data_IF_846093062571
#
_entry.id   IF_846093062571
#
_cell.length_a   1.000
_cell.length_b   1.000
_cell.length_c   1.000
_cell.angle_alpha   90.00
_cell.angle_beta   90.00
_cell.angle_gamma   90.00
#
_symmetry.space_group_name_H-M   'P 1'
#
loop_
_entity.id
_entity.type
_entity.pdbx_description
1 polymer ?
#
# COMPACT_ATOMS: atom_id res chain seq x y z
N UNK A 1 26.10 11.59 -7.31
CA UNK A 1 26.90 10.77 -5.75
C UNK A 1 25.96 11.40 -5.04
N UNK A 2 26.04 12.98 -4.86
CA UNK A 2 25.80 13.75 -3.48
C UNK A 2 24.33 13.83 -3.80
N UNK A 3 23.45 13.64 -4.63
CA UNK A 3 22.05 14.09 -4.49
C UNK A 3 21.30 12.33 -4.01
N UNK A 4 21.64 11.45 -3.91
CA UNK A 4 22.04 9.76 -3.22
C UNK A 4 22.10 9.98 -2.17
N UNK A 5 23.10 10.70 -1.25
CA UNK A 5 23.51 10.73 -0.06
C UNK A 5 22.17 11.58 0.95
N UNK A 6 21.67 12.38 -0.07
CA UNK A 6 20.61 13.46 0.63
C UNK A 6 19.45 12.72 0.78
N UNK A 7 19.03 12.05 0.26
CA UNK A 7 18.22 11.42 0.29
C UNK A 7 17.75 10.50 1.43
N UNK A 8 18.95 10.13 2.22
CA UNK A 8 19.05 9.47 3.93
C UNK A 8 19.50 10.31 4.89
N UNK A 9 19.94 11.15 4.64
CA UNK A 9 20.36 12.09 5.43
C UNK A 9 19.92 13.75 5.68
N UNK A 10 18.74 14.02 5.15
CA UNK A 10 18.27 15.11 5.24
C UNK A 10 16.52 14.43 5.45
N UNK A 11 15.79 15.04 6.28
CA UNK A 11 14.06 15.22 6.50
C UNK A 11 13.85 16.07 5.86
N UNK A 12 13.58 15.87 3.93
CA UNK A 12 13.58 16.57 2.84
C UNK A 12 11.98 16.61 2.81
N UNK A 13 11.75 17.27 3.21
CA UNK A 13 9.80 18.63 2.71
C UNK A 13 9.83 18.16 1.18
N UNK A 14 9.40 16.49 0.78
CA UNK A 14 8.47 16.71 -0.13
C UNK A 14 7.89 14.97 0.01
N UNK A 15 6.68 15.06 0.03
CA UNK A 15 5.30 14.44 0.08
C UNK A 15 5.65 13.44 0.87
N UNK A 16 5.18 13.65 2.06
CA UNK A 16 4.59 12.94 3.30
C UNK A 16 5.48 11.52 3.09
N UNK A 17 7.03 11.80 4.07
CA UNK A 17 7.45 10.64 4.80
C UNK A 17 6.86 10.00 5.88
N UNK A 18 5.37 9.54 5.60
CA UNK A 18 4.71 8.68 6.78
C UNK A 18 5.40 6.96 6.80
N UNK A 19 5.62 6.83 7.95
CA UNK A 19 6.25 5.59 8.08
C UNK A 19 4.88 4.92 8.41
N UNK A 20 4.50 3.14 8.49
CA UNK A 20 3.82 3.01 7.92
C UNK A 20 3.61 2.65 10.02
N UNK A 21 3.90 2.68 10.97
CA UNK A 21 4.15 2.94 12.02
C UNK A 21 3.63 4.20 12.53
N UNK A 22 3.70 5.28 11.80
CA UNK A 22 2.89 6.58 11.93
C UNK A 22 1.19 6.41 11.68
N UNK A 23 1.20 6.00 10.69
CA UNK A 23 -0.05 5.61 10.40
C UNK A 23 -0.55 4.94 11.82
N UNK A 24 -0.31 3.64 11.85
CA UNK A 24 -0.88 2.61 12.74
C UNK A 24 -1.28 3.60 14.53
N UNK A 25 0.32 4.19 14.82
CA UNK A 25 -0.02 5.58 16.07
C UNK A 25 -1.52 6.32 15.81
N UNK A 26 -2.13 6.91 14.39
CA UNK A 26 -3.23 7.63 14.56
C UNK A 26 -4.55 6.89 15.29
N UNK A 27 -4.36 5.73 15.24
CA UNK A 27 -5.73 4.79 15.53
C UNK A 27 -5.14 3.36 16.00
N UNK A 28 -4.25 3.43 17.37
CA UNK A 28 -3.62 2.40 17.78
C UNK A 28 -4.58 1.33 18.10
N UNK A 29 -4.91 -0.16 17.39
CA UNK A 29 -5.20 -1.53 17.40
C UNK A 29 -6.65 -1.45 16.87
N UNK A 30 -7.01 -0.16 16.27
CA UNK A 30 -8.35 -0.26 15.19
C UNK A 30 -7.66 -0.26 13.95
N UNK A 31 -7.10 -0.39 12.93
CA UNK A 31 -6.82 -0.13 12.04
C UNK A 31 -6.23 -1.73 11.97
N UNK A 32 -6.94 -2.66 10.73
CA UNK A 32 -7.08 -4.06 11.07
C UNK A 32 -7.18 -4.67 9.99
N UNK A 33 -8.04 -4.15 8.68
CA UNK A 33 -8.08 -4.03 7.13
C UNK A 33 -7.85 -2.93 6.32
N UNK A 34 -6.75 -3.03 5.67
CA UNK A 34 -7.18 -1.91 4.07
C UNK A 34 -7.09 -2.21 3.20
N UNK A 35 -6.83 -1.30 2.27
CA UNK A 35 -6.55 -1.72 0.75
C UNK A 35 -5.98 -0.75 0.41
N UNK A 36 -4.99 -1.47 -0.86
CA UNK A 36 -3.60 -1.27 -1.25
C UNK A 36 -3.96 -0.88 -2.41
N UNK A 37 -4.07 0.01 -2.89
CA UNK A 37 -4.59 0.69 -4.74
C UNK A 37 -3.89 1.09 -5.40
N UNK A 38 -3.05 0.42 -6.46
CA UNK A 38 -1.98 0.66 -7.50
C UNK A 38 -1.65 -0.63 -8.39
N UNK A 39 -0.33 -0.31 -8.68
CA UNK A 39 0.53 -1.68 -9.19
C UNK A 39 1.65 -1.78 -8.71
N UNK A 40 2.23 -2.95 -7.79
CA UNK A 40 2.98 -3.50 -7.61
C UNK A 40 2.88 -4.84 -6.89
N UNK A 41 3.90 -4.90 -6.49
CA UNK A 41 4.20 -6.64 -5.40
C UNK A 41 3.59 -6.95 -4.12
N UNK A 42 3.29 -5.68 -3.82
CA UNK A 42 2.60 -5.97 -2.38
C UNK A 42 3.50 -5.85 -1.22
N UNK A 43 4.23 -4.54 -1.55
CA UNK A 43 5.20 -4.18 -0.70
C UNK A 43 4.70 -3.76 1.17
N UNK A 44 4.35 -2.85 0.74
CA UNK A 44 3.07 -2.13 1.57
C UNK A 44 2.71 -3.19 2.52
N UNK A 45 1.79 -4.24 2.01
CA UNK A 45 1.22 -5.41 2.39
C UNK A 45 1.79 -5.89 3.30
N UNK A 46 3.01 -6.33 2.57
CA UNK A 46 4.25 -6.88 3.70
C UNK A 46 4.38 -6.45 4.71
N UNK A 47 4.67 -5.01 4.76
CA UNK A 47 4.99 -3.69 6.02
C UNK A 47 3.44 -3.96 7.25
N UNK A 48 2.56 -4.10 6.87
CA UNK A 48 1.55 -3.53 7.35
C UNK A 48 0.80 -5.77 8.44
N UNK A 49 1.24 -6.74 7.37
CA UNK A 49 1.36 -8.02 7.79
C UNK A 49 1.97 -8.05 8.89
N UNK A 50 3.38 -7.57 9.03
CA UNK A 50 4.21 -7.57 10.00
C UNK A 50 3.90 -6.97 11.57
N UNK A 51 2.27 -6.49 11.12
CA UNK A 51 2.11 -5.63 12.35
C UNK A 51 0.96 -5.99 12.54
N UNK A 52 0.36 -7.24 12.30
CA UNK A 52 -1.06 -7.62 12.04
C UNK A 52 -2.34 -7.03 11.59
N UNK A 53 -1.80 -6.49 10.48
CA UNK A 53 -3.17 -5.41 9.82
C UNK A 53 -2.95 -6.02 8.35
N UNK A 54 -4.56 -6.56 8.09
CA UNK A 54 -5.01 -7.63 6.70
C UNK A 54 -4.97 -6.56 5.63
N UNK A 55 -3.56 -6.24 4.37
CA UNK A 55 -4.07 -5.98 3.67
C UNK A 55 -4.05 -6.07 2.18
N UNK A 56 -5.36 -6.12 1.68
CA UNK A 56 -6.16 -6.75 0.16
C UNK A 56 -4.97 -5.98 -0.75
N UNK A 57 -4.22 -6.10 -1.22
CA UNK A 57 -3.62 -5.36 -2.65
C UNK A 57 -4.09 -5.55 -4.11
N UNK A 58 -4.57 -4.54 -4.91
CA UNK A 58 -4.67 -4.73 -6.43
C UNK A 58 -3.62 -5.03 -6.76
N UNK A 59 -3.49 -5.83 -7.93
CA UNK A 59 -2.59 -6.29 -9.16
C UNK A 59 -3.21 -6.54 -9.95
N UNK A 60 -2.90 -5.88 -11.47
CA UNK A 60 -3.06 -5.86 -12.91
C UNK A 60 -1.59 -7.02 -13.12
N UNK A 61 -1.73 -8.15 -14.16
CA UNK A 61 -0.85 -8.89 -14.71
C UNK A 61 -0.05 -7.88 -15.91
N UNK A 62 0.37 -6.81 -15.77
CA UNK A 62 0.52 -5.96 -16.73
C UNK A 62 1.93 -6.40 -17.24
N UNK A 63 2.38 -7.82 -18.16
CA UNK A 63 2.92 -8.47 -19.12
C UNK A 63 4.16 -8.83 -17.58
N UNK A 64 3.65 -8.84 -16.69
CA UNK A 64 4.23 -10.13 -15.11
C UNK A 64 3.49 -10.37 -14.49
N UNK A 65 3.34 -11.58 -13.86
CA UNK A 65 2.32 -12.11 -12.95
C UNK A 65 2.26 -11.35 -11.49
N UNK A 66 2.44 -10.55 -11.47
CA UNK A 66 1.89 -9.51 -10.15
C UNK A 66 1.18 -10.17 -8.85
N UNK A 67 -0.21 -10.11 -9.35
CA UNK A 67 -0.99 -11.41 -8.51
C UNK A 67 -0.29 -11.89 -7.73
N UNK A 68 0.44 -13.61 -8.85
CA UNK A 68 1.04 -14.38 -8.25
C UNK A 68 2.20 -14.53 -7.42
N UNK A 69 3.17 -13.35 -7.98
CA UNK A 69 4.24 -13.04 -6.58
C UNK A 69 3.55 -12.46 -5.54
N UNK A 70 2.30 -11.59 -5.26
CA UNK A 70 1.42 -11.59 -4.27
C UNK A 70 1.17 -12.23 -3.61
N UNK A 71 0.19 -13.32 -4.31
CA UNK A 71 0.02 -15.02 -3.59
C UNK A 71 1.03 -15.65 -2.96
N UNK A 72 2.32 -15.91 -3.81
CA UNK A 72 3.54 -15.98 -3.09
C UNK A 72 4.18 -15.68 -2.21
N UNK A 73 4.44 -14.31 -1.21
CA UNK A 73 4.62 -14.20 -0.41
C UNK A 73 3.40 -13.92 0.87
N UNK A 74 2.21 -14.78 0.53
CA UNK A 74 1.37 -15.60 1.01
C UNK A 74 0.36 -13.59 1.46
N UNK A 75 0.36 -12.88 0.85
CA UNK A 75 -0.86 -11.80 0.94
C UNK A 75 -1.97 -11.62 0.18
N UNK A 76 -2.89 -10.92 -0.01
CA UNK A 76 -3.86 -11.40 -0.75
C UNK A 76 -3.70 -10.30 -1.94
N UNK A 77 -3.80 -10.74 -2.52
CA UNK A 77 -4.19 -10.28 -4.33
C UNK A 77 -5.10 -9.98 -4.38
N UNK A 78 -5.83 -9.00 -5.07
CA UNK A 78 -7.13 -8.58 -5.94
C UNK A 78 -6.89 -8.09 -7.27
N UNK A 79 -7.68 -8.82 -7.94
CA UNK A 79 -7.30 -8.97 -9.50
C UNK A 79 -8.46 -7.82 -9.91
N UNK A 80 -7.87 -6.48 -10.16
CA UNK A 80 -8.86 -5.35 -10.04
C UNK A 80 -8.26 -4.37 -10.97
N UNK A 81 -8.73 -3.99 -11.84
CA UNK A 81 -8.03 -2.55 -12.29
C UNK A 81 -8.58 -1.33 -11.60
N UNK A 82 -7.77 -0.25 -11.82
CA UNK A 82 -7.83 0.83 -11.53
C UNK A 82 -9.46 2.15 -11.40
N UNK A 83 -10.34 1.38 -12.41
CA UNK A 83 -11.05 2.10 -13.09
C UNK A 83 -13.05 0.84 -11.60
N UNK A 84 -11.97 0.25 -11.44
CA UNK A 84 -13.08 -0.49 -10.96
C UNK A 84 -14.01 -0.72 -9.71
N UNK A 85 -15.11 -0.22 -9.90
CA UNK A 85 -15.90 -0.33 -8.58
C UNK A 85 -16.05 -1.56 -7.58
N UNK A 86 -15.39 -0.70 -6.95
CA UNK A 86 -14.97 -2.28 -5.57
C UNK A 86 -16.98 -2.35 -4.65
N UNK A 87 -17.30 -3.28 -4.37
CA UNK A 87 -18.87 -3.35 -3.95
C UNK A 87 -18.52 -3.72 -2.89
N UNK A 88 -17.79 -2.89 -1.72
CA UNK A 88 -17.60 -2.51 -0.15
C UNK A 88 -19.10 -2.09 0.18
N UNK A 89 -19.05 -2.34 1.44
CA UNK A 89 -19.98 -1.95 2.20
C UNK A 89 -19.42 -0.36 2.83
N UNK A 90 -20.03 0.65 3.44
CA UNK A 90 -19.40 1.91 4.16
C UNK A 90 -18.55 1.07 5.03
N UNK A 91 -17.49 1.40 5.57
CA UNK A 91 -16.76 1.01 7.20
C UNK A 91 -16.19 0.23 6.93
N UNK A 92 -16.06 -0.69 5.40
CA UNK A 92 -15.79 -2.46 5.17
C UNK A 92 -14.01 -2.29 5.42
N UNK A 93 -13.13 -0.91 5.12
CA UNK A 93 -11.89 -0.56 5.13
C UNK A 93 -11.71 0.49 6.26
N UNK A 94 -10.01 0.30 6.86
CA UNK A 94 -9.84 0.80 8.13
C UNK A 94 -8.76 2.25 7.49
N UNK A 95 -8.13 1.80 6.52
CA UNK A 95 -7.29 2.18 5.63
C UNK A 95 -7.31 2.18 4.20
N UNK A 96 -6.79 3.25 3.15
CA UNK A 96 -6.34 2.77 1.98
C UNK A 96 -5.03 4.02 1.82
N UNK A 97 -4.50 3.01 1.01
CA UNK A 97 -3.07 3.31 0.44
C UNK A 97 -3.32 3.40 -0.82
N UNK A 98 -2.23 4.16 -1.52
CA UNK A 98 -2.48 4.56 -3.06
C UNK A 98 -0.54 5.05 -3.34
N UNK A 99 0.00 4.08 -4.34
CA UNK A 99 1.14 4.98 -5.01
C UNK A 99 0.85 5.36 -6.12
N UNK A 100 1.13 6.65 -6.62
CA UNK A 100 1.42 7.49 -8.19
C UNK A 100 0.28 7.66 -8.74
N UNK A 101 -0.82 6.93 -8.51
CA UNK A 101 -2.35 7.35 -9.18
C UNK A 101 -3.31 8.49 -8.53
N UNK A 102 -2.98 8.74 -7.75
CA UNK A 102 -3.83 10.00 -7.37
C UNK A 102 -2.58 11.23 -7.05
N UNK A 103 -2.02 11.19 -7.38
CA UNK A 103 -0.96 12.77 -7.23
C UNK A 103 -1.55 13.88 -7.66
N UNK A 104 -2.54 13.66 -8.58
CA UNK A 104 -3.15 15.01 -9.60
C UNK A 104 -2.58 15.65 -10.47
N UNK A 105 -1.49 15.44 -11.07
CA UNK A 105 -0.63 16.10 -12.09
C UNK A 105 -0.93 14.96 -13.71
#
# INVERSE_FOLDING_TARGET
>A
MDKEKLKWVANSSLLVDFLFRDVLAIKPGHIRIGLDYGVGIGTFAARMREQNVTIVSTALNLGAPFNGIIALRGLIPLYATLNQHLPFFNNTMDLIHTIGFMDGD
#
